data_IF_060275957204
#
_entry.id   IF_060275957204
#
_cell.length_a   1.000
_cell.length_b   1.000
_cell.length_c   1.000
_cell.angle_alpha   90.00
_cell.angle_beta   90.00
_cell.angle_gamma   90.00
#
_symmetry.space_group_name_H-M   'P 1'
#
loop_
_entity.id
_entity.type
_entity.pdbx_description
1 polymer ?
#
# COMPACT_ATOMS: atom_id res chain seq x y z
N UNK A 1 -9.98 -4.92 20.86
CA UNK A 1 -9.45 -4.05 20.20
C UNK A 1 -8.73 -4.29 18.81
N UNK A 2 -9.45 -4.65 17.78
CA UNK A 2 -9.01 -5.02 16.79
C UNK A 2 -7.63 -4.18 16.47
N UNK A 3 -6.65 -4.99 15.50
CA UNK A 3 -5.70 -4.24 14.90
C UNK A 3 -5.43 -4.59 13.62
N UNK A 4 -4.92 -3.06 13.10
CA UNK A 4 -5.05 -2.87 11.30
C UNK A 4 -3.77 -3.90 10.57
N UNK A 5 -3.96 -4.51 10.05
CA UNK A 5 -3.02 -5.13 9.50
C UNK A 5 -2.64 -4.73 7.99
N UNK A 6 -1.78 -4.84 7.63
CA UNK A 6 -1.04 -4.14 6.53
C UNK A 6 -0.04 -4.69 5.82
N UNK A 7 -0.15 -5.07 4.81
CA UNK A 7 0.61 -5.88 3.88
C UNK A 7 1.75 -4.09 2.78
N UNK A 8 3.00 -4.87 3.91
CA UNK A 8 3.91 -3.71 2.79
C UNK A 8 4.54 -4.24 1.66
N UNK A 9 4.41 -4.06 0.75
CA UNK A 9 5.01 -5.00 -0.89
C UNK A 9 5.55 -3.90 -1.88
N UNK A 10 6.84 -4.72 -2.18
CA UNK A 10 7.86 -3.90 -3.31
C UNK A 10 7.86 -4.09 -4.62
N UNK A 11 7.05 -4.20 -5.21
CA UNK A 11 6.63 -4.52 -6.57
C UNK A 11 7.71 -4.47 -7.28
N UNK A 12 7.25 -5.21 -8.25
CA UNK A 12 8.28 -4.60 -9.75
C UNK A 12 9.99 -5.09 -9.34
N UNK A 13 11.36 -4.48 -10.07
CA UNK A 13 12.33 -5.22 -10.51
C UNK A 13 13.19 -3.98 -9.41
N UNK A 14 12.83 -3.39 -8.58
CA UNK A 14 13.43 -2.47 -8.23
C UNK A 14 13.89 -3.19 -6.83
N UNK A 15 15.62 -3.02 -6.58
CA UNK A 15 15.68 -3.52 -5.35
C UNK A 15 16.15 -2.71 -4.65
N UNK A 16 15.77 -1.48 -4.39
CA UNK A 16 15.65 -0.45 -3.48
C UNK A 16 14.97 -0.74 -1.82
N UNK A 17 15.21 -1.41 -1.19
CA UNK A 17 13.79 -1.82 -0.18
C UNK A 17 13.81 -1.44 1.43
N UNK A 18 14.97 -0.15 1.42
CA UNK A 18 15.07 0.63 2.84
C UNK A 18 13.60 1.44 3.23
N UNK A 19 12.94 1.92 2.46
CA UNK A 19 11.78 2.63 2.32
C UNK A 19 10.87 1.84 3.05
N UNK A 20 10.47 1.04 2.47
CA UNK A 20 9.59 -0.02 2.76
C UNK A 20 9.77 -0.77 4.31
N UNK A 21 11.09 -1.24 4.43
CA UNK A 21 11.31 -1.66 5.88
C UNK A 21 11.19 -0.36 6.75
N UNK A 22 11.78 0.82 6.30
CA UNK A 22 11.58 1.92 7.58
C UNK A 22 10.05 1.82 7.63
N UNK A 23 9.11 2.11 6.76
CA UNK A 23 7.73 2.44 6.67
C UNK A 23 7.43 1.06 7.44
N UNK A 24 7.47 -0.12 7.25
CA UNK A 24 7.13 -1.34 7.78
C UNK A 24 7.27 -0.99 9.53
N UNK A 25 8.75 -0.74 9.92
CA UNK A 25 8.91 -0.55 11.08
C UNK A 25 7.94 0.78 11.96
N UNK A 26 7.77 1.96 11.53
CA UNK A 26 6.89 2.52 11.91
C UNK A 26 5.86 2.66 12.26
N UNK A 27 5.03 1.90 11.40
CA UNK A 27 3.56 1.14 11.78
C UNK A 27 3.85 0.31 12.85
N UNK A 28 4.68 -0.72 12.56
CA UNK A 28 4.78 -2.06 13.62
C UNK A 28 4.93 -1.08 14.92
N UNK A 29 5.63 0.20 15.40
CA UNK A 29 5.78 0.79 16.23
C UNK A 29 4.26 2.02 16.87
N UNK A 30 3.62 1.89 16.62
CA UNK A 30 1.82 2.50 16.45
C UNK A 30 1.36 1.27 16.37
N UNK A 31 1.65 0.14 16.71
CA UNK A 31 0.80 -0.90 16.99
C UNK A 31 -0.10 -1.63 16.26
N UNK A 32 0.66 -1.39 14.46
CA UNK A 32 -0.35 -2.13 13.34
C UNK A 32 0.31 -3.81 13.50
N UNK A 33 -0.23 -4.72 13.00
CA UNK A 33 0.19 -5.64 12.89
C UNK A 33 0.64 -5.60 10.51
N UNK A 34 1.94 -5.42 9.98
CA UNK A 34 2.63 -5.35 9.04
C UNK A 34 3.52 -6.50 9.17
N UNK A 35 3.14 -7.04 8.10
CA UNK A 35 3.79 -8.14 6.82
C UNK A 35 4.46 -7.39 6.02
N UNK A 36 5.60 -7.93 5.83
CA UNK A 36 6.51 -7.25 4.41
C UNK A 36 6.44 -8.01 3.67
N UNK A 37 6.25 -8.23 2.60
CA UNK A 37 5.77 -9.43 1.84
C UNK A 37 7.47 -9.85 0.58
N UNK A 38 8.73 -8.71 1.19
CA UNK A 38 9.62 -8.86 0.42
C UNK A 38 9.81 -7.72 -1.21
N UNK A 39 10.82 -7.91 -1.83
CA UNK A 39 10.83 -7.36 -3.22
C UNK A 39 10.25 -8.39 -4.53
N UNK A 40 10.38 -7.80 -5.31
CA UNK A 40 10.02 -7.69 -7.06
C UNK A 40 8.49 -8.94 -6.85
N UNK A 41 7.42 -8.30 -5.70
CA UNK A 41 6.64 -8.89 -5.77
C UNK A 41 5.52 -8.10 -6.87
N UNK A 42 5.01 -9.03 -7.65
CA UNK A 42 4.14 -9.57 -8.51
C UNK A 42 2.22 -8.67 -7.77
N UNK A 43 1.48 -8.14 -8.93
CA UNK A 43 0.67 -7.91 -8.35
C UNK A 43 -0.61 -8.68 -7.66
N UNK A 44 -0.26 -10.36 -8.35
CA UNK A 44 -1.01 -11.21 -8.28
C UNK A 44 -0.21 -11.82 -6.37
N UNK A 45 0.60 -11.55 -6.51
CA UNK A 45 1.38 -11.73 -5.27
C UNK A 45 0.72 -10.85 -3.81
N UNK A 46 0.62 -10.36 -4.04
CA UNK A 46 0.34 -8.64 -3.42
C UNK A 46 -1.31 -9.04 -2.73
N UNK A 47 -1.40 -9.28 -3.87
CA UNK A 47 -3.44 -9.29 -3.80
C UNK A 47 -3.68 -10.63 -2.98
N UNK A 48 -2.81 -11.52 -3.16
CA UNK A 48 -2.62 -13.39 -2.89
C UNK A 48 -2.31 -13.24 -1.02
N UNK A 49 -1.15 -12.18 -1.29
CA UNK A 49 -0.94 -12.19 0.41
C UNK A 49 -1.70 -11.08 1.26
N UNK A 50 -2.80 -10.53 0.92
CA UNK A 50 -3.64 -9.60 1.79
C UNK A 50 -4.90 -10.58 1.69
N UNK A 51 -5.12 -11.26 0.61
CA UNK A 51 -6.63 -12.34 0.87
C UNK A 51 -6.10 -13.02 2.47
N UNK A 52 -4.88 -13.73 2.05
CA UNK A 52 -4.04 -14.74 3.51
C UNK A 52 -4.09 -14.22 4.06
N UNK A 53 -3.63 -13.36 4.72
CA UNK A 53 -3.27 -12.22 5.52
C UNK A 53 -4.42 -11.63 6.50
N UNK A 54 -5.32 -11.89 5.68
CA UNK A 54 -6.85 -11.17 5.85
C UNK A 54 -6.62 -9.34 6.26
N UNK A 55 -5.68 -9.07 5.72
CA UNK A 55 -5.33 -7.98 5.89
C UNK A 55 -6.73 -6.40 5.16
N UNK A 56 -6.51 -5.73 6.19
CA UNK A 56 -7.50 -4.26 5.75
C UNK A 56 -6.57 -3.44 4.62
N UNK A 57 -5.20 -3.24 4.48
CA UNK A 57 -4.46 -2.17 3.82
C UNK A 57 -3.28 -3.28 3.04
N UNK A 58 -2.89 -2.30 2.01
CA UNK A 58 -1.94 -2.67 1.03
C UNK A 58 -0.80 -1.32 0.89
N UNK A 59 -0.03 -1.37 1.52
CA UNK A 59 1.41 -0.02 1.57
C UNK A 59 2.09 -0.56 0.26
N UNK A 60 1.81 0.46 -1.12
CA UNK A 60 3.26 -0.40 -1.98
C UNK A 60 4.35 0.62 -2.03
N UNK A 61 5.53 0.31 -2.04
CA UNK A 61 6.44 1.39 -2.11
C UNK A 61 6.99 0.78 -3.40
N UNK A 62 7.18 1.97 -4.41
CA UNK A 62 7.36 2.00 -5.85
C UNK A 62 8.21 3.30 -6.28
N UNK A 63 9.32 2.86 -6.50
CA UNK A 63 10.43 4.06 -6.96
C UNK A 63 10.30 4.13 -8.53
N UNK A 64 10.64 2.60 -9.18
CA UNK A 64 11.15 2.64 -10.17
C UNK A 64 9.97 3.17 -11.59
N UNK A 65 9.01 3.64 -10.97
CA UNK A 65 7.88 4.13 -12.03
C UNK A 65 7.16 3.35 -12.33
N UNK A 66 6.60 2.28 -12.19
CA UNK A 66 5.69 1.06 -12.26
C UNK A 66 4.48 1.22 -12.14
N UNK A 67 4.25 2.43 -11.12
CA UNK A 67 3.20 2.80 -10.66
C UNK A 67 1.75 2.92 -11.51
N UNK A 68 2.09 3.22 -12.79
CA UNK A 68 0.92 3.00 -13.94
C UNK A 68 0.71 1.97 -14.12
N UNK A 69 1.52 0.88 -14.10
CA UNK A 69 1.38 -0.78 -14.40
C UNK A 69 0.52 -1.36 -13.30
N UNK A 70 0.92 -1.00 -11.95
CA UNK A 70 1.10 -2.12 -10.89
C UNK A 70 -0.11 -1.46 -10.10
N UNK A 71 -0.60 -0.61 -9.95
CA UNK A 71 -1.90 0.48 -9.23
C UNK A 71 -2.77 -0.60 -9.88
N UNK A 72 -3.28 -0.22 -11.27
CA UNK A 72 -3.96 -0.39 -11.57
C UNK A 72 -4.39 -1.89 -11.54
N UNK A 73 -3.88 -2.56 -11.88
CA UNK A 73 -3.80 -4.17 -11.79
C UNK A 73 -4.02 -5.02 -10.28
N UNK A 74 -3.49 -4.42 -9.22
CA UNK A 74 -3.90 -4.51 -7.62
C UNK A 74 -5.28 -4.02 -8.22
N UNK A 75 -5.65 -2.92 -8.09
CA UNK A 75 -6.87 -2.60 -7.55
C UNK A 75 -7.85 -3.40 -8.63
N UNK A 76 -7.84 -3.92 -9.94
CA UNK A 76 -8.56 -4.83 -10.51
C UNK A 76 -8.56 -6.32 -10.08
N UNK A 77 -7.57 -7.16 -9.41
CA UNK A 77 -7.15 -7.63 -8.75
C UNK A 77 -8.14 -7.67 -7.11
N UNK A 78 -8.28 -6.95 -6.79
CA UNK A 78 -9.29 -6.41 -4.70
C UNK A 78 -10.34 -6.89 -5.30
N UNK A 79 -10.74 -6.19 -6.61
CA UNK A 79 -12.02 -5.75 -6.80
C UNK A 79 -12.64 -7.78 -7.06
N UNK A 80 -11.82 -8.25 -7.85
CA UNK A 80 -12.14 -10.20 -8.78
C UNK A 80 -12.05 -10.46 -7.65
N UNK A 81 -11.37 -10.39 -6.26
CA UNK A 81 -11.39 -11.29 -4.80
C UNK A 81 -12.30 -10.77 -4.50
N UNK A 82 -13.41 -9.93 -4.18
CA UNK A 82 -14.06 -9.39 -3.59
C UNK A 82 -13.66 -8.71 -2.87
N UNK A 83 -12.47 -7.78 -2.79
CA UNK A 83 -11.57 -7.03 -1.52
C UNK A 83 -12.09 -5.49 -1.72
N UNK A 84 -13.09 -4.85 -1.99
CA UNK A 84 -13.46 -3.97 -2.34
C UNK A 84 -12.86 -2.98 -0.67
N UNK A 85 -12.75 -3.07 0.21
CA UNK A 85 -12.76 -2.43 1.19
C UNK A 85 -11.59 -2.89 1.86
N UNK A 86 -10.13 -3.21 0.94
CA UNK A 86 -9.18 -2.88 1.06
C UNK A 86 -8.30 -1.37 1.04
N UNK A 87 -8.09 -0.75 1.84
CA UNK A 87 -7.16 0.12 1.55
C UNK A 87 -5.85 0.17 1.41
N UNK A 88 -5.56 0.66 -0.41
CA UNK A 88 -3.99 1.05 -1.19
C UNK A 88 -3.25 2.04 -0.56
N UNK A 89 -2.42 1.87 -0.33
CA UNK A 89 -1.53 3.28 -0.15
C UNK A 89 -0.41 3.37 -1.14
N UNK A 90 0.34 4.48 -1.29
CA UNK A 90 1.33 4.20 -2.28
C UNK A 90 2.65 4.96 -1.53
N UNK A 91 3.65 4.54 -1.51
CA UNK A 91 4.59 5.51 -1.46
C UNK A 91 5.61 5.42 -2.17
N UNK A 92 6.24 6.53 -2.58
CA UNK A 92 7.34 6.48 -3.50
C UNK A 92 7.59 7.62 -4.33
N UNK A 93 8.40 7.95 -5.39
CA UNK A 93 8.46 9.10 -7.08
C UNK A 93 7.24 8.81 -7.49
N UNK A 94 6.02 10.04 -7.31
CA UNK A 94 4.95 9.69 -8.09
C UNK A 94 4.94 11.04 -8.87
N UNK A 95 5.11 11.37 -10.04
CA UNK A 95 4.60 12.67 -10.92
C UNK A 95 3.12 12.96 -10.62
N UNK A 96 3.21 14.56 -10.51
CA UNK A 96 2.15 15.05 -10.47
C UNK A 96 1.21 14.54 -11.45
N UNK A 97 1.57 14.66 -12.47
CA UNK A 97 0.85 14.12 -13.59
C UNK A 97 -0.18 12.71 -13.47
N UNK A 98 0.17 12.02 -12.70
CA UNK A 98 -0.08 10.44 -13.07
C UNK A 98 -1.12 10.50 -11.80
N UNK A 99 -1.26 11.47 -10.53
CA UNK A 99 -1.93 11.88 -9.18
C UNK A 99 -3.76 11.59 -9.68
N UNK A 100 -3.97 12.48 -10.84
CA UNK A 100 -5.16 12.14 -11.14
C UNK A 100 -6.22 10.65 -11.79
N UNK A 101 -4.74 10.06 -12.34
CA UNK A 101 -5.40 8.86 -12.52
C UNK A 101 -5.14 7.86 -11.55
N UNK A 102 -4.46 7.57 -10.48
CA UNK A 102 -4.78 7.00 -9.14
C UNK A 102 -5.91 6.84 -8.41
N UNK A 103 -6.24 8.15 -8.10
CA UNK A 103 -7.45 8.80 -7.68
C UNK A 103 -8.75 8.63 -8.32
N UNK A 104 -8.81 8.29 -9.63
CA UNK A 104 -9.70 7.38 -10.27
C UNK A 104 -10.07 6.10 -10.41
N UNK A 105 -9.11 5.12 -9.86
CA UNK A 105 -8.86 3.65 -10.16
C UNK A 105 -9.22 3.55 -8.48
N UNK A 106 -9.11 4.85 -7.51
CA UNK A 106 -9.41 4.60 -5.67
C UNK A 106 -8.34 4.36 -5.06
N UNK A 107 -7.16 5.41 -5.65
CA UNK A 107 -6.25 5.12 -4.75
C UNK A 107 -6.08 6.36 -4.36
N UNK A 108 -5.92 7.29 -3.57
CA UNK A 108 -5.81 8.57 -2.74
C UNK A 108 -4.91 8.59 -2.00
N UNK A 109 -4.19 7.67 -1.16
CA UNK A 109 -2.89 7.92 -0.62
C UNK A 109 -1.74 8.03 -1.35
N UNK A 110 -1.09 9.24 -1.13
CA UNK A 110 -0.06 8.83 -2.06
C UNK A 110 0.80 9.78 -1.52
N UNK A 111 2.04 8.95 -1.25
CA UNK A 111 3.27 9.63 0.08
C UNK A 111 4.78 9.89 -0.88
N UNK A 112 4.99 10.94 -1.10
CA UNK A 112 5.79 11.40 -1.78
C UNK A 112 7.16 11.43 -0.91
N UNK A 113 8.36 11.61 -0.95
CA UNK A 113 9.47 11.49 -0.32
C UNK A 113 9.46 12.30 0.05
N UNK A 114 10.29 12.26 1.96
CA UNK A 114 9.63 13.16 3.07
C UNK A 114 8.54 13.84 3.51
N UNK A 115 7.74 12.53 2.83
CA UNK A 115 6.28 13.03 3.50
C UNK A 115 6.89 12.25 5.04
N UNK A 116 6.25 13.27 6.59
CA UNK A 116 6.31 12.30 7.79
C UNK A 116 5.55 10.95 8.10
N UNK A 117 6.37 10.51 8.34
CA UNK A 117 5.68 9.14 9.09
C UNK A 117 4.55 9.20 9.50
N UNK A 118 4.29 10.13 10.71
CA UNK A 118 3.39 10.86 11.31
C UNK A 118 2.23 10.62 10.45
N UNK A 119 2.08 10.98 9.75
CA UNK A 119 1.35 11.24 8.41
C UNK A 119 0.66 10.14 7.61
N UNK A 120 1.48 9.18 7.22
CA UNK A 120 1.41 7.93 6.75
C UNK A 120 0.37 7.55 7.82
N UNK A 121 0.67 7.29 9.28
CA UNK A 121 0.05 6.81 10.05
C UNK A 121 -0.90 7.16 10.10
N UNK A 122 -1.26 8.23 10.42
CA UNK A 122 -2.89 9.06 10.69
C UNK A 122 -3.48 8.81 9.23
N UNK A 123 -2.81 8.85 8.22
CA UNK A 123 -4.05 8.58 6.98
C UNK A 123 -4.38 7.26 7.34
N UNK A 124 -3.81 5.93 7.20
CA UNK A 124 -3.82 4.62 7.68
C UNK A 124 -5.24 4.21 8.33
N UNK A 125 -4.65 4.89 9.84
CA UNK A 125 -5.63 5.40 11.08
C UNK A 125 -7.25 5.01 10.14
N UNK A 126 -7.46 6.86 9.74
CA UNK A 126 -8.51 7.32 9.83
C UNK A 126 -9.38 6.47 8.69
N UNK A 127 -8.55 6.37 7.43
CA UNK A 127 -8.82 5.92 6.32
C UNK A 127 -9.65 4.56 6.07
N UNK A 128 -8.80 3.66 6.91
CA UNK A 128 -8.75 2.22 7.33
C UNK A 128 -10.68 2.12 8.10
N UNK A 129 -10.63 3.00 8.88
CA UNK A 129 -11.95 2.82 9.95
C UNK A 129 -13.59 3.45 8.59
N UNK A 130 -12.99 4.14 7.85
CA UNK A 130 -13.63 4.61 6.92
C UNK A 130 -14.32 3.24 5.59
N UNK A 131 -13.18 2.76 5.13
CA UNK A 131 -13.73 1.93 4.28
C UNK A 131 -13.80 0.45 4.90
N UNK A 132 -13.87 0.31 6.14
CA UNK A 132 -14.37 -1.13 7.37
C UNK A 132 -15.60 -0.75 7.47
N UNK A 133 -16.22 0.40 7.93
CA UNK A 133 -17.24 0.55 8.40
C UNK A 133 -18.91 0.28 7.31
#
# INVERSE_FOLDING_TARGET
MEKIRVIVAKPGLDGHDRGAKVISRALRDEGMEVVYTGLRQTPEQIVEAALQEDAGVIGLSILSGAHNYVCPRVMELLREQGLDDVLVVVGGIIPDVDLPGLKEIGIHGVFQPGTPMQDIVTYIREHHRLVTA
#
